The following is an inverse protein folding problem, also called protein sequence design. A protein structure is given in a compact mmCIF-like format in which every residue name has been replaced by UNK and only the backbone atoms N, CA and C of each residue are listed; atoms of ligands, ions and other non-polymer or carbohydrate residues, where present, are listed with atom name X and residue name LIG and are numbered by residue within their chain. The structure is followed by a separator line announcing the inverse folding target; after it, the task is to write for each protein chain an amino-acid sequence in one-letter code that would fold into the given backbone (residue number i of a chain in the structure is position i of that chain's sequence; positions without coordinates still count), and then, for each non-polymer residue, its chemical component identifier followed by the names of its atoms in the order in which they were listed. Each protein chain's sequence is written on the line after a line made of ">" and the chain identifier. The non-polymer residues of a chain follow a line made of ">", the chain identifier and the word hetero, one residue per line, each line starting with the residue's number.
data_IF_424105988261
#
_entry.id   IF_424105988261
#
_cell.length_a   1.000
_cell.length_b   1.000
_cell.length_c   1.000
_cell.angle_alpha   90.00
_cell.angle_beta   90.00
_cell.angle_gamma   90.00
#
_symmetry.space_group_name_H-M   'P 1'
#
loop_
_entity.id
_entity.type
_entity.pdbx_description
1 polymer ?
#
# COMPACT_ATOMS: atom_id res chain seq x y z
N UNK A 1 -15.58 -24.54 -8.71
CA UNK A 1 -15.90 -24.06 -7.52
C UNK A 1 -14.43 -24.25 -6.85
N UNK A 2 -13.76 -23.11 -6.19
CA UNK A 2 -12.54 -23.33 -5.40
C UNK A 2 -12.78 -22.18 -4.19
N UNK A 3 -12.40 -22.56 -3.34
CA UNK A 3 -12.57 -22.03 -1.75
C UNK A 3 -11.22 -20.29 -2.49
N UNK A 4 -10.57 -21.18 -2.95
CA UNK A 4 -9.14 -20.05 -3.26
C UNK A 4 -9.56 -18.99 -4.33
N UNK A 5 -10.60 -18.77 -4.55
CA UNK A 5 -11.84 -17.94 -5.29
C UNK A 5 -12.53 -17.06 -4.45
N UNK A 6 -12.62 -17.45 -3.08
CA UNK A 6 -13.66 -16.82 -2.04
C UNK A 6 -12.74 -17.00 -0.62
N UNK A 7 -11.67 -15.82 -0.70
CA UNK A 7 -10.94 -16.07 0.55
C UNK A 7 -11.83 -14.80 1.55
N UNK A 8 -12.10 -15.67 3.03
CA UNK A 8 -12.27 -15.12 4.16
C UNK A 8 -11.13 -13.61 4.45
N UNK A 9 -10.21 -14.02 6.01
CA UNK A 9 -9.59 -13.29 6.36
C UNK A 9 -8.08 -12.90 5.96
N UNK A 10 -7.78 -14.49 5.11
CA UNK A 10 -6.91 -14.90 5.41
C UNK A 10 -6.17 -15.29 4.10
N UNK A 11 -4.86 -15.46 3.28
CA UNK A 11 -4.11 -15.64 1.82
C UNK A 11 -3.36 -16.33 2.25
N UNK A 12 -3.59 -17.56 2.17
CA UNK A 12 -2.54 -18.66 2.15
C UNK A 12 -1.48 -18.37 0.99
N UNK A 13 -0.35 -19.58 1.25
CA UNK A 13 0.72 -19.69 -0.10
C UNK A 13 -0.10 -20.19 -1.37
N UNK A 14 0.29 -19.53 -2.43
CA UNK A 14 -0.50 -20.28 -3.62
C UNK A 14 -1.58 -19.84 -4.13
N UNK A 15 -2.30 -18.84 -2.75
CA UNK A 15 -3.69 -18.20 -3.08
C UNK A 15 -3.18 -16.79 -4.19
N UNK A 16 -4.00 -16.72 -5.10
CA UNK A 16 -4.32 -15.20 -5.71
C UNK A 16 -4.89 -14.32 -5.03
N UNK A 17 -4.22 -13.09 -4.79
CA UNK A 17 -5.09 -12.01 -4.08
C UNK A 17 -5.09 -10.86 -5.27
N UNK A 18 -6.04 -10.36 -5.43
CA UNK A 18 -6.56 -9.70 -6.84
C UNK A 18 -7.36 -9.65 -8.20
N UNK A 19 -7.20 -9.45 -9.12
CA UNK A 19 -8.28 -9.33 -9.87
C UNK A 19 -8.10 -10.71 -11.04
N UNK A 20 -9.00 -11.75 -11.51
CA UNK A 20 -9.32 -12.40 -12.22
C UNK A 20 -9.76 -12.09 -13.35
N UNK A 21 -9.03 -11.63 -14.61
CA UNK A 21 -9.64 -10.55 -15.51
C UNK A 21 -10.67 -11.32 -16.38
N UNK A 22 -10.58 -12.71 -16.35
CA UNK A 22 -11.49 -13.79 -17.35
C UNK A 22 -13.02 -13.86 -17.05
N UNK A 23 -12.58 -14.19 -15.38
CA UNK A 23 -14.14 -13.50 -14.56
C UNK A 23 -14.85 -12.64 -14.35
N UNK A 24 -13.57 -11.31 -13.70
CA UNK A 24 -13.88 -10.13 -13.10
C UNK A 24 -14.05 -10.34 -11.75
N UNK A 25 -13.49 -11.91 -11.17
CA UNK A 25 -13.75 -11.51 -9.38
C UNK A 25 -12.77 -11.10 -9.41
N UNK A 26 -12.52 -10.33 -8.46
CA UNK A 26 -11.39 -9.34 -7.06
C UNK A 26 -11.61 -10.41 -6.00
N UNK A 27 -10.40 -11.29 -5.76
CA UNK A 27 -10.28 -11.84 -4.42
C UNK A 27 -10.06 -11.08 -3.62
N UNK A 28 -10.67 -10.73 -2.56
CA UNK A 28 -9.99 -9.50 -1.56
C UNK A 28 -10.22 -10.25 -0.19
N UNK A 29 -9.52 -9.78 0.37
CA UNK A 29 -9.52 -10.44 1.99
C UNK A 29 -10.46 -9.14 3.08
N UNK A 30 -11.60 -10.14 3.75
CA UNK A 30 -11.96 -9.12 4.77
C UNK A 30 -12.13 -9.78 6.04
N UNK A 31 -11.94 -8.53 6.91
CA UNK A 31 -11.33 -9.06 8.44
C UNK A 31 -12.94 -10.26 9.30
N UNK A 32 -12.32 -10.79 10.22
CA UNK A 32 -13.84 -10.92 11.07
C UNK A 32 -14.05 -9.47 11.60
N UNK A 33 -15.51 -9.94 12.41
CA UNK A 33 -16.34 -8.49 13.07
C UNK A 33 -15.58 -8.19 14.30
N UNK A 34 -14.95 -9.69 14.81
CA UNK A 34 -13.81 -9.42 15.80
C UNK A 34 -13.53 -10.89 15.84
N UNK A 35 -12.88 -11.03 17.26
CA UNK A 35 -12.17 -12.25 17.29
C UNK A 35 -12.55 -13.19 17.88
N UNK A 36 -14.40 -13.35 17.68
CA UNK A 36 -14.90 -14.26 18.24
C UNK A 36 -16.02 -14.50 17.54
N UNK A 37 -17.00 -13.54 16.10
CA UNK A 37 -17.39 -13.38 15.56
C UNK A 37 -17.14 -13.63 13.99
N UNK A 38 -16.61 -14.48 13.23
CA UNK A 38 -15.99 -15.16 11.71
C UNK A 38 -17.23 -14.38 10.94
N UNK A 39 -18.01 -13.71 10.82
CA UNK A 39 -19.20 -12.98 10.09
C UNK A 39 -17.74 -11.68 9.85
N UNK A 40 -18.31 -11.15 8.41
CA UNK A 40 -17.85 -9.99 7.79
C UNK A 40 -17.73 -8.65 8.66
N UNK A 41 -16.27 -8.75 9.09
CA UNK A 41 -16.47 -6.85 9.51
C UNK A 41 -16.09 -5.98 8.71
N UNK A 42 -15.60 -5.04 9.35
CA UNK A 42 -15.69 -3.58 8.50
C UNK A 42 -14.28 -2.85 7.47
N UNK A 43 -13.69 -4.36 7.84
CA UNK A 43 -12.33 -3.83 6.70
C UNK A 43 -12.07 -4.92 6.02
N UNK A 44 -11.54 -4.49 4.63
CA UNK A 44 -11.60 -5.47 3.30
C UNK A 44 -10.14 -4.53 3.25
N UNK A 45 -8.96 -5.64 2.28
CA UNK A 45 -7.89 -5.63 1.77
C UNK A 45 -7.95 -5.82 0.35
N UNK A 46 -7.55 -5.00 -0.42
CA UNK A 46 -8.78 -5.27 -2.11
C UNK A 46 -7.80 -4.15 -2.88
N UNK A 47 -7.63 -5.57 -4.28
CA UNK A 47 -6.75 -4.50 -5.29
C UNK A 47 -7.50 -3.56 -6.06
N UNK A 48 -7.39 -2.34 -6.30
CA UNK A 48 -7.96 -1.43 -6.93
C UNK A 48 -7.21 -1.29 -8.31
N UNK A 49 -8.04 -0.88 -9.05
CA UNK A 49 -7.23 -0.97 -10.62
C UNK A 49 -7.32 0.13 -11.34
N UNK A 50 -7.76 1.38 -10.61
CA UNK A 50 -7.53 3.19 -11.11
C UNK A 50 -6.21 3.26 -11.34
N UNK A 51 -5.46 3.38 -12.45
CA UNK A 51 -3.60 4.09 -12.86
C UNK A 51 -3.31 2.78 -12.68
N UNK A 52 -1.82 2.98 -11.89
CA UNK A 52 -1.88 1.23 -11.58
C UNK A 52 -2.29 0.50 -10.66
N UNK A 53 -2.25 -0.78 -10.52
CA UNK A 53 -2.89 -1.75 -9.70
C UNK A 53 -1.79 -1.47 -8.75
N UNK A 54 -2.58 -1.24 -7.36
CA UNK A 54 -2.65 -0.82 -6.07
C UNK A 54 -3.62 -1.54 -5.03
N UNK A 55 -2.91 -2.05 -3.50
CA UNK A 55 -3.65 -2.44 -2.91
C UNK A 55 -3.94 -1.46 -1.86
N UNK A 56 -5.35 -1.56 -1.33
CA UNK A 56 -6.35 -0.45 -0.77
C UNK A 56 -6.87 -1.46 0.53
N UNK A 57 -6.62 -0.86 1.34
CA UNK A 57 -7.45 -1.54 3.14
C UNK A 57 -8.69 -0.31 2.79
N UNK A 58 -9.72 -0.76 2.83
CA UNK A 58 -10.80 0.03 3.19
C UNK A 58 -11.45 -0.03 4.65
N UNK A 59 -12.02 0.96 5.35
CA UNK A 59 -12.69 0.48 6.37
C UNK A 59 -14.49 1.40 5.96
N UNK A 60 -15.04 0.51 5.92
CA UNK A 60 -16.05 0.96 6.14
C UNK A 60 -16.72 1.69 4.56
N UNK A 61 -15.51 0.95 3.34
CA UNK A 61 -15.83 1.96 2.15
C UNK A 61 -14.86 3.01 2.24
N UNK A 62 -14.12 4.20 3.28
CA UNK A 62 -13.21 4.44 3.11
C UNK A 62 -11.56 3.93 3.74
N UNK A 63 -11.08 4.71 2.48
CA UNK A 63 -9.37 3.99 2.04
C UNK A 63 -8.74 4.24 3.67
N UNK A 64 -7.77 3.59 4.62
CA UNK A 64 -7.65 3.98 5.67
C UNK A 64 -5.50 3.83 5.87
N UNK A 65 -5.74 2.50 4.17
CA UNK A 65 -3.53 2.34 4.62
C UNK A 65 -3.91 2.38 2.45
N UNK A 66 -3.23 2.09 2.08
CA UNK A 66 -2.12 2.12 0.67
C UNK A 66 -1.18 1.49 0.27
N UNK A 67 -0.98 0.29 0.16
CA UNK A 67 -0.26 -0.37 0.04
C UNK A 67 0.94 0.34 -1.46
N UNK A 68 -0.09 1.26 -2.75
CA UNK A 68 0.81 1.53 -3.49
C UNK A 68 1.01 0.93 -4.55
N UNK A 69 1.40 1.22 -5.68
CA UNK A 69 1.44 0.51 -6.81
C UNK A 69 2.97 -0.45 -6.93
N UNK A 70 2.89 -1.95 -7.53
CA UNK A 70 4.34 -2.66 -7.24
C UNK A 70 5.49 -1.90 -8.19
N UNK A 71 6.92 -1.92 -7.81
CA UNK A 71 8.18 -1.32 -8.30
C UNK A 71 8.46 -2.37 -8.82
N UNK A 72 8.32 -3.10 -9.47
CA UNK A 72 8.62 -4.59 -9.85
C UNK A 72 9.50 -5.51 -8.85
N UNK A 73 9.89 -5.05 -7.33
CA UNK A 73 10.59 -5.77 -6.36
C UNK A 73 9.40 -6.02 -5.55
N UNK A 74 8.61 -5.14 -4.80
CA UNK A 74 7.75 -5.29 -3.63
C UNK A 74 6.43 -4.17 -4.18
N UNK A 75 5.53 -3.77 -3.14
CA UNK A 75 4.65 -2.93 -3.23
C UNK A 75 5.42 -1.52 -2.39
N UNK A 76 5.17 -0.56 -2.85
CA UNK A 76 6.17 0.78 -2.43
C UNK A 76 5.86 1.31 -0.83
N UNK A 77 4.42 1.07 -1.00
CA UNK A 77 4.48 1.22 0.81
C UNK A 77 4.42 0.12 1.63
N UNK A 78 5.02 -1.10 1.36
CA UNK A 78 5.34 -1.76 2.27
C UNK A 78 7.15 -2.46 2.29
N UNK A 79 7.75 -1.41 2.23
CA UNK A 79 9.57 -1.51 2.24
C UNK A 79 9.68 -2.95 2.78
N UNK A 80 9.12 -3.51 4.09
CA UNK A 80 9.51 -5.00 4.69
C UNK A 80 9.49 -5.80 3.48
N UNK A 81 8.61 -6.10 2.76
CA UNK A 81 8.14 -7.22 1.71
C UNK A 81 9.47 -8.03 1.41
N UNK A 82 10.74 -6.63 1.12
CA UNK A 82 12.08 -7.15 0.85
C UNK A 82 12.73 -7.92 2.48
N UNK A 83 12.31 -8.25 3.26
CA UNK A 83 13.04 -9.20 4.25
C UNK A 83 11.99 -10.17 4.59
N UNK A 84 11.26 -10.81 3.66
CA UNK A 84 10.23 -11.94 3.76
C UNK A 84 10.94 -12.86 3.28
N UNK A 85 12.49 -12.68 2.66
CA UNK A 85 12.86 -14.11 2.12
C UNK A 85 13.44 -14.28 3.45
N UNK A 86 14.26 -13.82 4.15
CA UNK A 86 14.52 -14.40 5.54
C UNK A 86 13.62 -15.10 6.10
N UNK A 87 12.15 -15.60 5.85
CA UNK A 87 11.39 -16.40 6.74
C UNK A 87 11.23 -17.24 5.57
N UNK A 88 11.74 -17.58 4.40
CA UNK A 88 11.25 -18.50 4.02
C UNK A 88 10.05 -18.40 2.80
N UNK A 89 9.64 -17.35 2.47
CA UNK A 89 8.82 -16.61 1.64
C UNK A 89 9.50 -15.95 0.32
N UNK A 90 8.76 -16.53 -0.68
CA UNK A 90 9.12 -16.35 -1.93
C UNK A 90 7.81 -15.46 -2.98
N UNK A 91 7.51 -14.43 -3.06
CA UNK A 91 6.26 -13.78 -3.50
C UNK A 91 6.34 -12.90 -5.18
N UNK A 92 5.56 -12.86 -5.62
CA UNK A 92 5.41 -12.23 -6.91
C UNK A 92 4.46 -11.51 -7.23
N UNK A 93 4.15 -10.46 -8.51
CA UNK A 93 2.88 -9.84 -8.46
C UNK A 93 2.81 -10.09 -10.18
N UNK A 94 1.31 -10.60 -10.38
CA UNK A 94 1.23 -11.10 -11.74
C UNK A 94 0.24 -9.90 -12.22
N UNK A 95 1.04 -9.23 -13.80
CA UNK A 95 -0.14 -8.65 -14.23
C UNK A 95 0.52 -8.92 -15.79
N UNK A 96 -1.07 -9.80 -16.39
CA UNK A 96 -1.05 -10.22 -17.25
C UNK A 96 -2.29 -9.99 -17.97
N UNK A 97 -2.61 -10.66 -19.10
CA UNK A 97 -3.95 -10.90 -19.79
C UNK A 97 -5.06 -11.29 -19.24
N UNK A 98 -4.67 -12.41 -17.83
CA UNK A 98 -5.65 -13.55 -17.34
C UNK A 98 -5.69 -12.94 -16.16
N UNK A 99 -4.33 -11.92 -15.53
CA UNK A 99 -4.57 -11.97 -13.60
C UNK A 99 -3.84 -10.77 -13.67
N UNK A 100 -4.27 -9.89 -12.63
CA UNK A 100 -3.46 -9.01 -12.07
C UNK A 100 -3.90 -9.33 -10.19
N UNK A 101 -2.37 -10.07 -9.97
CA UNK A 101 -3.31 -10.44 -8.70
C UNK A 101 -1.16 -11.14 -8.17
N UNK A 102 -1.62 -10.86 -6.91
CA UNK A 102 -0.36 -10.64 -5.80
C UNK A 102 -0.11 -12.31 -5.28
N UNK A 103 0.59 -13.09 -5.27
CA UNK A 103 0.70 -14.59 -4.58
C UNK A 103 1.86 -14.81 -3.85
N UNK A 104 2.15 -15.15 -2.91
CA UNK A 104 3.27 -15.94 -2.36
C UNK A 104 3.57 -17.41 -2.07
N UNK A 105 4.57 -17.86 -1.49
CA UNK A 105 4.96 -19.32 -1.56
C UNK A 105 6.01 -19.75 -0.25
N UNK A 106 5.58 -20.64 0.19
CA UNK A 106 6.74 -21.08 1.47
C UNK A 106 7.78 -21.57 0.72
N UNK A 107 8.89 -21.90 0.80
CA UNK A 107 10.19 -22.24 0.31
C UNK A 107 10.76 -23.58 1.32
N UNK A 108 10.58 -23.40 2.67
CA UNK A 108 11.00 -24.47 3.82
C UNK A 108 9.98 -25.57 3.82
N UNK A 109 10.84 -26.94 4.19
CA UNK A 109 9.44 -28.04 4.65
C UNK A 109 8.99 -27.40 5.97
N UNK A 110 7.88 -27.92 6.39
CA UNK A 110 6.91 -28.08 7.14
C UNK A 110 7.06 -26.44 8.23
N UNK A 111 7.04 -25.42 7.23
CA UNK A 111 6.93 -23.58 7.25
C UNK A 111 5.33 -23.14 7.00
N UNK A 112 4.82 -23.22 8.10
CA UNK A 112 3.19 -22.07 7.54
C UNK A 112 3.72 -20.54 8.06
N UNK A 113 3.39 -20.03 6.80
CA UNK A 113 2.79 -18.88 7.16
C UNK A 113 1.34 -18.47 6.19
N UNK A 114 0.83 -17.53 6.83
CA UNK A 114 -0.19 -16.66 6.80
C UNK A 114 -0.19 -14.88 6.46
N UNK A 115 -1.00 -14.39 5.51
CA UNK A 115 -1.08 -13.14 5.81
C UNK A 115 -2.87 -12.92 6.02
N UNK A 116 -2.60 -12.09 7.02
CA UNK A 116 -4.32 -11.74 7.25
C UNK A 116 -4.77 -10.78 7.31
N UNK A 117 -5.85 -10.13 7.34
CA UNK A 117 -6.71 -9.05 7.29
C UNK A 117 -7.56 -8.82 9.17
N UNK A 118 -6.74 -8.69 10.05
CA UNK A 118 -7.25 -8.35 11.20
C UNK A 118 -8.03 -7.15 11.39
N UNK A 119 -9.08 -7.95 12.32
CA UNK A 119 -10.29 -7.25 12.97
C UNK A 119 -10.16 -5.26 13.57
N UNK A 120 -8.99 -5.38 14.07
CA UNK A 120 -8.18 -4.65 14.96
C UNK A 120 -7.52 -3.63 13.57
N UNK A 121 -7.47 -3.68 12.28
CA UNK A 121 -7.62 -2.54 11.42
C UNK A 121 -5.76 -2.60 10.67
N UNK A 122 -5.41 -3.92 10.95
CA UNK A 122 -4.19 -4.07 10.04
C UNK A 122 -3.89 -5.24 9.58
N UNK A 123 -3.32 -5.54 8.30
CA UNK A 123 -2.99 -6.31 7.74
C UNK A 123 -1.60 -7.19 8.43
N UNK A 124 -1.42 -8.86 8.44
CA UNK A 124 -0.57 -9.41 9.63
C UNK A 124 0.03 -10.29 8.57
N UNK A 125 1.33 -10.29 8.35
CA UNK A 125 1.98 -11.62 8.13
C UNK A 125 2.63 -12.17 9.22
N UNK A 126 1.78 -13.39 9.51
CA UNK A 126 2.80 -14.43 10.73
C UNK A 126 2.83 -15.84 10.18
N UNK A 127 3.97 -16.14 11.14
CA UNK A 127 4.72 -17.83 11.09
C UNK A 127 4.43 -18.49 12.18
N UNK A 128 4.34 -19.65 11.84
CA UNK A 128 3.49 -20.59 13.06
C UNK A 128 4.66 -21.15 13.49
N UNK A 129 4.93 -21.14 15.04
CA UNK A 129 5.94 -21.32 15.67
C UNK A 129 5.87 -22.60 16.59
N UNK A 130 6.44 -23.84 16.13
CA UNK A 130 5.98 -25.01 17.11
C UNK A 130 6.26 -25.69 18.38
N UNK A 131 7.73 -24.24 18.46
CA UNK A 131 7.71 -25.07 19.97
C UNK A 131 6.97 -24.04 21.11
N UNK A 132 6.58 -22.53 20.86
CA UNK A 132 5.61 -21.90 21.71
C UNK A 132 4.12 -22.49 21.11
N UNK A 133 4.36 -23.00 20.15
CA UNK A 133 2.30 -23.27 19.63
C UNK A 133 1.76 -22.45 19.53
N UNK A 134 2.46 -21.25 18.84
CA UNK A 134 1.30 -19.63 18.80
C UNK A 134 1.89 -19.94 16.81
N UNK A 135 0.69 -18.36 16.84
CA UNK A 135 1.73 -17.83 15.83
C UNK A 135 2.28 -16.73 15.91
N UNK A 136 3.34 -16.49 15.26
CA UNK A 136 4.70 -15.30 15.82
C UNK A 136 4.21 -14.03 14.24
N UNK A 137 4.25 -12.86 14.75
CA UNK A 137 4.11 -11.78 13.62
C UNK A 137 5.19 -10.96 13.31
N UNK A 138 5.63 -11.76 11.97
CA UNK A 138 6.61 -11.18 11.38
C UNK A 138 6.65 -9.66 10.96
N UNK A 139 5.30 -9.38 10.25
CA UNK A 139 5.05 -8.11 9.76
C UNK A 139 3.56 -7.89 10.04
N UNK A 140 3.60 -6.27 10.24
CA UNK A 140 1.78 -5.56 10.22
C UNK A 140 2.10 -4.60 9.71
N UNK A 141 1.33 -4.37 9.28
CA UNK A 141 0.67 -2.44 8.29
C UNK A 141 0.77 -2.01 9.63
N UNK A 142 1.26 -1.04 9.85
CA UNK A 142 1.46 0.05 10.69
C UNK A 142 0.49 1.23 10.28
N UNK A 143 -0.73 1.32 11.01
CA UNK A 143 -1.64 2.71 10.63
C UNK A 143 -2.20 3.58 11.91
N UNK A 144 -0.76 3.62 12.66
CA UNK A 144 -1.17 3.82 14.34
C UNK A 144 -0.78 5.72 14.14
N UNK A 145 -1.41 6.16 15.11
CA UNK A 145 -1.78 7.98 14.61
C UNK A 145 -0.23 8.06 14.80
N UNK A 146 0.62 8.86 14.03
CA UNK A 146 1.98 9.50 13.84
C UNK A 146 2.46 9.00 12.89
N UNK A 147 2.27 7.74 12.67
CA UNK A 147 2.94 6.72 11.29
C UNK A 147 2.51 7.59 9.82
N UNK A 148 3.36 7.33 9.09
CA UNK A 148 3.21 7.77 7.33
C UNK A 148 2.69 7.06 6.60
N UNK A 149 2.37 6.25 7.60
CA UNK A 149 1.67 4.96 6.88
C UNK A 149 -0.14 5.29 6.59
N UNK A 150 -0.86 5.76 7.15
CA UNK A 150 -2.02 6.71 7.02
C UNK A 150 -2.28 7.35 5.70
N UNK A 151 -3.56 6.63 5.23
CA UNK A 151 -3.50 6.77 4.27
C UNK A 151 -4.53 8.65 4.50
N UNK A 152 -3.63 9.44 3.39
CA UNK A 152 -3.43 10.57 3.33
C UNK A 152 -3.10 11.62 4.55
N UNK A 153 -2.19 11.35 5.41
CA UNK A 153 -2.05 11.44 6.74
C UNK A 153 -1.30 12.66 6.75
N UNK A 154 -1.04 13.25 5.18
CA UNK A 154 -0.55 14.64 5.27
C UNK A 154 -1.22 15.16 4.01
N UNK A 155 -1.33 16.39 3.67
CA UNK A 155 -2.12 17.38 2.93
C UNK A 155 -1.32 17.21 1.31
N UNK A 156 -2.51 17.49 0.19
CA UNK A 156 -1.62 17.88 -0.93
C UNK A 156 -0.58 18.41 -1.07
N UNK A 157 0.48 18.35 -2.05
CA UNK A 157 1.45 18.79 -2.03
C UNK A 157 2.65 19.03 -1.04
N UNK A 158 2.50 17.73 0.00
CA UNK A 158 3.11 17.38 1.06
C UNK A 158 3.56 16.05 1.30
N UNK A 159 4.75 15.57 1.73
CA UNK A 159 5.12 14.45 2.26
C UNK A 159 4.85 14.15 3.92
N UNK A 160 4.66 12.85 4.11
CA UNK A 160 5.16 12.67 5.45
C UNK A 160 6.88 11.67 5.57
N UNK A 161 7.44 12.53 6.46
CA UNK A 161 8.62 11.98 6.75
C UNK A 161 8.86 11.72 8.62
N UNK A 162 9.41 10.37 8.93
CA UNK A 162 9.25 9.99 10.32
C UNK A 162 10.20 10.32 11.25
N UNK A 163 11.34 10.86 10.38
CA UNK A 163 12.37 11.76 10.67
C UNK A 163 12.37 13.20 11.06
N UNK A 164 11.43 13.74 11.03
CA UNK A 164 10.79 15.06 10.98
C UNK A 164 10.03 15.53 12.02
N UNK A 165 9.78 16.55 12.32
CA UNK A 165 8.84 17.45 13.40
C UNK A 165 8.46 18.85 13.24
N UNK A 166 7.20 18.77 12.51
CA UNK A 166 6.25 17.84 12.06
C UNK A 166 6.66 17.03 11.19
N UNK A 167 5.88 15.54 10.71
CA UNK A 167 6.06 15.01 10.36
C UNK A 167 5.86 15.22 8.71
N UNK A 168 4.64 16.10 8.47
CA UNK A 168 4.28 16.51 6.98
C UNK A 168 5.43 17.85 6.51
N UNK A 169 5.68 17.79 5.59
CA UNK A 169 6.56 18.64 4.74
C UNK A 169 6.28 19.25 3.54
N UNK A 170 5.91 20.36 3.01
CA UNK A 170 5.78 20.57 1.86
C UNK A 170 7.07 20.17 0.69
N UNK A 171 6.34 19.75 -0.37
CA UNK A 171 7.74 19.49 -1.16
C UNK A 171 8.65 20.74 -1.71
N UNK A 172 9.51 20.49 -1.99
CA UNK A 172 10.54 22.05 -2.50
C UNK A 172 10.18 22.83 -3.63
N UNK A 173 9.59 23.61 -3.25
CA UNK A 173 9.17 24.79 -4.43
C UNK A 173 7.70 25.24 -3.55
N UNK A 174 7.28 24.33 -2.77
CA UNK A 174 5.80 24.77 -2.22
C UNK A 174 5.64 25.49 -0.98
N UNK A 175 4.74 25.86 -0.30
CA UNK A 175 4.75 26.48 0.92
C UNK A 175 3.48 26.35 1.32
N UNK A 176 3.17 26.40 3.15
CA UNK A 176 2.20 25.77 3.64
C UNK A 176 1.24 27.03 3.22
N UNK A 177 -0.43 27.25 2.57
CA UNK A 177 -1.08 28.37 2.56
C UNK A 177 -1.28 29.22 3.70
N UNK A 178 -1.02 28.77 5.02
CA UNK A 178 -0.87 29.83 6.21
C UNK A 178 -0.31 29.48 6.90
N UNK A 179 1.09 30.06 6.87
CA UNK A 179 2.18 29.70 8.22
C UNK A 179 1.68 30.42 9.42
N UNK A 180 0.71 30.75 9.89
CA UNK A 180 0.63 31.08 11.00
C UNK A 180 -0.67 30.74 11.60
N UNK A 181 -1.04 29.50 11.16
CA UNK A 181 -1.99 28.70 12.45
C UNK A 181 -0.59 27.77 13.15
N UNK A 182 -1.29 27.97 14.62
CA UNK A 182 -0.39 27.84 15.79
C UNK A 182 0.10 26.18 15.40
N UNK A 183 1.64 25.84 16.45
CA UNK A 183 2.00 24.73 16.43
C UNK A 183 1.31 23.24 16.06
N UNK A 184 0.25 23.31 16.92
CA UNK A 184 -0.47 22.43 17.16
C UNK A 184 -1.62 21.87 15.89
N UNK A 185 -1.72 23.09 14.91
CA UNK A 185 -2.61 22.81 13.70
C UNK A 185 -2.35 22.26 12.86
N UNK A 186 -0.73 22.44 13.00
CA UNK A 186 0.10 21.68 11.65
C UNK A 186 0.28 19.93 11.32
N UNK A 187 -1.18 19.92 11.51
CA UNK A 187 -1.64 18.23 10.78
C UNK A 187 -2.29 18.57 9.18
N UNK A 188 -2.60 19.84 8.92
CA UNK A 188 -3.49 19.67 7.70
C UNK A 188 -3.35 21.02 7.09
N UNK A 189 -2.25 21.83 7.30
CA UNK A 189 -1.64 23.27 5.99
C UNK A 189 -1.36 22.66 4.84
N UNK A 190 -2.41 22.71 3.86
CA UNK A 190 -2.07 22.77 2.59
C UNK A 190 -0.85 23.22 1.69
N UNK A 191 -0.06 22.67 1.24
CA UNK A 191 0.84 23.35 0.40
C UNK A 191 0.52 23.75 -1.22
N UNK A 192 0.84 24.90 -1.13
CA UNK A 192 0.65 25.70 -2.59
C UNK A 192 2.17 25.59 -2.86
N UNK A 193 2.05 25.95 -4.54
CA UNK A 193 3.40 26.37 -4.98
C UNK A 193 3.69 27.85 -4.95
N UNK A 194 5.07 28.21 -4.24
CA UNK A 194 5.58 29.63 -4.58
C UNK A 194 5.66 30.09 -5.65
N UNK A 195 5.39 29.86 -7.12
CA UNK A 195 5.65 30.25 -8.01
C UNK A 195 4.72 29.59 -9.19
N UNK A 196 3.69 30.54 -9.67
CA UNK A 196 2.86 29.79 -10.79
C UNK A 196 3.88 29.00 -11.95
N UNK A 197 3.12 28.33 -12.84
CA UNK A 197 3.78 27.67 -13.75
C UNK A 197 3.43 28.18 -14.69
N UNK A 198 4.87 28.09 -15.87
CA UNK A 198 4.34 28.84 -16.98
C UNK A 198 4.42 27.73 -18.21
N UNK A 199 4.15 26.27 -17.99
CA UNK A 199 4.17 25.53 -18.91
C UNK A 199 5.68 25.40 -19.70
N UNK A 200 5.88 26.29 -20.84
CA UNK A 200 7.55 26.32 -21.12
C UNK A 200 8.06 26.98 -20.22
N UNK A 201 9.69 25.57 -20.06
CA UNK A 201 10.52 25.97 -19.20
C UNK A 201 10.27 25.95 -17.90
N UNK A 202 9.23 24.96 -17.61
CA UNK A 202 9.25 24.95 -16.39
C UNK A 202 10.03 23.78 -16.14
N UNK A 203 10.62 22.98 -15.10
CA UNK A 203 11.24 22.26 -14.62
C UNK A 203 10.90 21.34 -13.31
N UNK A 204 11.44 20.15 -13.19
CA UNK A 204 11.35 18.88 -12.22
C UNK A 204 12.36 19.45 -10.81
N UNK A 205 11.91 18.93 -9.63
CA UNK A 205 12.78 18.70 -8.97
C UNK A 205 12.44 17.22 -8.12
N UNK A 206 13.74 16.43 -7.96
CA UNK A 206 13.93 15.07 -7.69
C UNK A 206 14.40 14.63 -6.34
N UNK A 207 12.54 13.78 -5.90
CA UNK A 207 12.32 13.35 -4.87
C UNK A 207 12.74 12.13 -4.88
N UNK A 208 13.57 11.59 -3.72
CA UNK A 208 14.01 10.77 -3.32
C UNK A 208 13.41 9.64 -2.50
N UNK A 209 13.63 8.71 -2.11
CA UNK A 209 13.17 7.56 -1.09
C UNK A 209 11.58 7.61 -0.67
N UNK A 210 10.97 8.34 -1.95
CA UNK A 210 9.54 8.23 -1.61
C UNK A 210 8.68 6.91 -2.36
N UNK A 211 7.43 6.93 -1.24
CA UNK A 211 6.38 6.54 -1.83
C UNK A 211 5.83 6.86 -2.78
N UNK A 212 5.44 6.57 -3.99
CA UNK A 212 4.75 7.30 -5.03
C UNK A 212 3.58 7.32 -4.78
N UNK A 213 3.18 8.93 -5.47
CA UNK A 213 1.45 9.20 -4.87
C UNK A 213 0.32 8.27 -4.99
N UNK A 214 -0.95 8.77 -4.99
CA UNK A 214 -1.84 7.76 -5.26
C UNK A 214 -1.67 7.55 -6.57
N UNK A 215 -2.33 6.68 -7.30
CA UNK A 215 -2.41 7.02 -8.91
C UNK A 215 -3.37 6.51 -9.80
N UNK A 216 -4.64 7.08 -9.15
CA UNK A 216 -5.90 6.99 -9.19
C UNK A 216 -6.63 8.13 -11.12
N UNK A 217 -5.43 9.00 -10.96
CA UNK A 217 -5.27 10.09 -12.17
C UNK A 217 -4.08 9.86 -12.92
N UNK A 218 -2.96 9.08 -12.53
CA UNK A 218 -2.04 8.71 -13.39
C UNK A 218 -2.00 7.94 -14.71
N UNK A 219 -1.16 8.34 -15.76
CA UNK A 219 -1.09 7.46 -17.00
C UNK A 219 0.11 6.89 -17.14
N UNK A 220 0.46 5.21 -17.66
CA UNK A 220 1.34 4.86 -17.61
C UNK A 220 1.28 4.27 -19.16
N UNK A 221 2.62 4.30 -19.19
CA UNK A 221 3.46 4.13 -20.47
C UNK A 221 4.95 3.05 -20.08
N UNK A 222 4.23 1.56 -20.12
CA UNK A 222 5.72 1.05 -19.60
C UNK A 222 6.96 1.03 -20.57
N UNK A 223 6.20 1.51 -22.23
CA UNK A 223 7.67 1.33 -22.97
C UNK A 223 8.47 2.19 -23.20
N UNK A 224 7.78 3.90 -22.78
CA UNK A 224 9.13 4.70 -23.01
C UNK A 224 9.60 4.55 -21.35
N UNK A 225 10.95 5.56 -21.89
CA UNK A 225 12.26 5.54 -20.81
C UNK A 225 11.80 7.25 -19.99
N UNK A 226 12.86 7.32 -18.90
CA UNK A 226 12.54 8.52 -18.15
C UNK A 226 12.70 9.75 -18.84
N UNK A 227 13.62 9.72 -19.77
CA UNK A 227 13.46 10.96 -20.39
C UNK A 227 12.44 11.63 -21.82
N UNK A 228 11.90 10.47 -22.28
CA UNK A 228 10.86 10.57 -22.81
C UNK A 228 9.43 10.84 -22.03
N UNK A 229 9.62 10.47 -20.61
CA UNK A 229 8.39 10.47 -19.97
C UNK A 229 8.49 12.24 -19.45
N UNK A 230 10.29 12.28 -19.24
CA UNK A 230 9.47 13.98 -18.67
C UNK A 230 9.54 15.09 -20.31
N UNK A 231 9.67 14.39 -21.21
CA UNK A 231 9.55 15.49 -22.33
C UNK A 231 7.82 15.43 -22.75
N UNK A 232 7.01 14.48 -22.03
CA UNK A 232 5.47 14.36 -22.28
C UNK A 232 5.13 15.17 -21.01
N UNK A 233 5.69 15.41 -20.38
CA UNK A 233 4.95 15.70 -18.49
C UNK A 233 5.31 17.32 -18.80
#
# INVERSE_FOLDING_TARGET
>A
WQSFDYPTDTLLPHMKLGLDLKTGNNRFLTSWKNSYDPSSGYLSYKLEMQGLPEFLMLRSGGPVFRSGPWDGFRFSGIPEMQNWHFVNIVYNFTENKEDVAFTYRVTAPNFYARLTMRFEGFLELSTWDPEMLEWNVFWVSSTSTGDCNIYMGCTTNSFCDTNTTPNCNCIKGFEPMNPHGGALESRSTECVRKTQLSCNGDGFYWLRNMKLPDTAGAIVDKRIGLKECGERC
#
